data_IF_557595311494
#
_entry.id   IF_557595311494
#
_cell.length_a   1.000
_cell.length_b   1.000
_cell.length_c   1.000
_cell.angle_alpha   90.00
_cell.angle_beta   90.00
_cell.angle_gamma   90.00
#
_symmetry.space_group_name_H-M   'P 1'
#
loop_
_entity.id
_entity.type
_entity.pdbx_description
1 polymer ?
#
# COMPACT_ATOMS: atom_id res chain seq x y z
N UNK A 1 8.55 19.97 5.13
CA UNK A 1 9.11 19.05 3.89
C UNK A 1 10.27 18.39 4.48
N UNK A 2 10.02 17.22 4.15
CA UNK A 2 11.25 16.05 4.83
C UNK A 2 11.71 15.51 3.73
N UNK A 3 12.71 15.67 4.31
CA UNK A 3 14.26 15.04 3.79
C UNK A 3 14.32 13.77 3.91
N UNK A 4 15.02 12.85 2.69
CA UNK A 4 15.18 11.68 2.76
C UNK A 4 16.19 11.37 1.84
N UNK A 5 17.70 10.68 2.49
CA UNK A 5 18.81 10.30 1.94
C UNK A 5 18.40 8.83 1.65
N UNK A 6 18.77 8.37 0.31
CA UNK A 6 19.27 6.91 -0.08
C UNK A 6 19.97 6.28 -0.63
N UNK A 7 20.31 5.11 -0.40
CA UNK A 7 21.69 4.35 -0.67
C UNK A 7 21.02 3.66 -2.10
N UNK A 8 22.10 4.23 -3.71
CA UNK A 8 21.43 3.23 -4.30
C UNK A 8 23.00 2.94 -5.04
N UNK A 9 23.22 1.93 -6.05
CA UNK A 9 24.05 1.66 -6.27
C UNK A 9 24.86 2.70 -7.53
N UNK A 10 26.33 2.86 -7.56
CA UNK A 10 26.80 3.65 -8.10
C UNK A 10 26.85 3.85 -9.42
N UNK A 11 26.60 2.56 -10.00
CA UNK A 11 26.34 2.63 -11.50
C UNK A 11 24.72 3.61 -11.89
N UNK A 12 23.55 3.42 -10.75
CA UNK A 12 22.66 3.94 -11.23
C UNK A 12 22.78 5.34 -10.77
N UNK A 13 23.52 5.55 -9.55
CA UNK A 13 23.56 7.03 -9.47
C UNK A 13 24.21 7.81 -10.64
N UNK A 14 25.33 7.31 -11.00
CA UNK A 14 26.09 7.69 -12.28
C UNK A 14 25.34 8.47 -13.44
N UNK A 15 24.61 7.20 -14.10
CA UNK A 15 23.38 7.07 -15.34
C UNK A 15 22.15 8.35 -14.62
N UNK A 16 21.82 8.28 -13.27
CA UNK A 16 20.81 9.48 -12.65
C UNK A 16 21.24 10.61 -12.87
N UNK A 17 22.89 10.94 -12.26
CA UNK A 17 23.33 11.99 -12.70
C UNK A 17 23.92 12.59 -13.78
N UNK A 18 23.68 11.44 -15.45
CA UNK A 18 24.03 12.21 -16.47
C UNK A 18 22.92 12.32 -17.61
N UNK A 19 22.06 11.40 -17.15
CA UNK A 19 20.38 11.96 -17.72
C UNK A 19 19.55 12.52 -17.12
N UNK A 20 19.52 13.14 -15.98
CA UNK A 20 18.51 14.07 -15.48
C UNK A 20 19.71 15.25 -15.21
N UNK A 21 18.86 16.73 -16.06
CA UNK A 21 19.31 17.57 -15.63
C UNK A 21 19.39 17.81 -13.75
N UNK A 22 20.72 18.71 -13.44
CA UNK A 22 20.81 19.19 -12.24
C UNK A 22 19.15 20.37 -11.58
N UNK A 23 19.24 20.22 -10.45
CA UNK A 23 18.26 20.72 -9.72
C UNK A 23 16.85 20.49 -9.38
N UNK A 24 16.60 18.84 -11.12
CA UNK A 24 15.67 18.20 -11.54
C UNK A 24 15.22 16.94 -11.12
N UNK A 25 16.44 16.28 -10.48
CA UNK A 25 16.50 14.81 -9.75
C UNK A 25 15.43 14.38 -8.23
N UNK A 26 15.00 15.43 -7.80
CA UNK A 26 14.07 15.17 -6.53
C UNK A 26 12.90 15.51 -7.14
N UNK A 27 12.76 16.18 -8.12
CA UNK A 27 11.28 16.50 -8.50
C UNK A 27 10.84 15.04 -9.47
N UNK A 28 12.29 14.60 -10.70
CA UNK A 28 11.41 12.90 -11.04
C UNK A 28 11.34 12.32 -10.15
N UNK A 29 12.21 12.12 -9.53
CA UNK A 29 12.18 10.80 -8.35
C UNK A 29 10.83 11.02 -7.39
N UNK A 30 10.33 12.20 -7.24
CA UNK A 30 9.12 12.19 -6.36
C UNK A 30 7.78 12.24 -7.20
N UNK A 31 7.94 12.24 -8.64
CA UNK A 31 6.90 11.91 -9.73
C UNK A 31 6.95 10.08 -10.12
N UNK A 32 7.94 10.09 -9.49
CA UNK A 32 7.98 8.59 -9.63
C UNK A 32 7.65 7.72 -8.71
N UNK A 33 7.97 8.27 -7.64
CA UNK A 33 7.50 7.46 -6.13
C UNK A 33 6.05 7.92 -6.24
N UNK A 34 4.92 8.77 -6.76
CA UNK A 34 3.52 8.86 -6.87
C UNK A 34 3.29 8.24 -7.74
N UNK A 35 3.23 7.97 -8.68
CA UNK A 35 3.38 7.38 -9.79
C UNK A 35 3.08 5.99 -9.47
N UNK A 36 4.43 4.63 -8.25
CA UNK A 36 4.64 3.61 -8.01
C UNK A 36 3.32 3.66 -6.75
N UNK A 37 3.56 4.39 -5.96
CA UNK A 37 2.65 4.46 -4.83
C UNK A 37 0.69 4.44 -5.58
N UNK A 38 0.50 5.46 -7.00
CA UNK A 38 -0.79 5.13 -7.02
C UNK A 38 -1.20 3.66 -8.13
N UNK A 39 0.04 3.12 -8.51
CA UNK A 39 -0.23 1.84 -8.86
C UNK A 39 -0.34 0.46 -7.99
N UNK A 40 0.41 0.82 -7.25
CA UNK A 40 0.35 -0.72 -5.92
C UNK A 40 -1.55 -0.29 -5.24
N UNK A 41 -1.62 0.98 -4.35
CA UNK A 41 -2.93 1.63 -4.23
C UNK A 41 -4.21 1.01 -5.56
N UNK A 42 -4.19 1.05 -6.49
CA UNK A 42 -5.07 0.75 -7.51
C UNK A 42 -5.14 -0.81 -7.02
N UNK A 43 -3.95 -1.11 -7.19
CA UNK A 43 -3.80 -2.96 -7.28
C UNK A 43 -4.51 -3.41 -5.83
N UNK A 44 -4.10 -2.71 -4.78
CA UNK A 44 -4.96 -3.46 -3.43
C UNK A 44 -6.41 -2.83 -3.23
N UNK A 45 -6.70 -1.82 -4.25
CA UNK A 45 -8.21 -1.69 -4.03
C UNK A 45 -8.62 -2.72 -5.31
N UNK A 46 -8.31 -3.27 -6.52
CA UNK A 46 -8.63 -3.94 -7.51
C UNK A 46 -8.95 -5.17 -6.61
N UNK A 47 -7.79 -5.75 -5.54
CA UNK A 47 -8.12 -7.00 -5.52
C UNK A 47 -8.81 -6.53 -4.16
N UNK A 48 -9.13 -5.68 -3.21
CA UNK A 48 -10.33 -5.76 -2.23
C UNK A 48 -11.92 -5.81 -3.41
N UNK A 49 -11.94 -5.65 -4.07
CA UNK A 49 -13.02 -5.02 -4.96
C UNK A 49 -13.47 -6.48 -5.57
N UNK A 50 -12.39 -7.30 -5.67
CA UNK A 50 -12.67 -8.51 -6.54
C UNK A 50 -13.34 -9.37 -5.08
N UNK A 51 -12.59 -9.41 -4.50
CA UNK A 51 -13.27 -10.00 -3.02
C UNK A 51 -14.27 -9.84 -2.29
N UNK A 52 -14.94 -8.40 -2.22
CA UNK A 52 -16.21 -7.64 -2.11
C UNK A 52 -17.32 -8.30 -3.49
N UNK A 53 -16.93 -8.77 -4.45
CA UNK A 53 -17.62 -9.21 -5.54
C UNK A 53 -17.82 -10.83 -5.54
N UNK A 54 -17.09 -11.78 -4.98
CA UNK A 54 -17.15 -12.72 -4.84
C UNK A 54 -18.34 -13.21 -3.58
N UNK A 55 -19.14 -13.87 -4.73
CA UNK A 55 -20.59 -13.93 -3.45
C UNK A 55 -20.17 -14.63 -3.00
N UNK A 56 -19.53 -16.19 -3.24
CA UNK A 56 -19.48 -17.21 -2.77
C UNK A 56 -18.65 -16.84 -0.78
N UNK A 57 -17.46 -16.73 -1.24
CA UNK A 57 -16.53 -15.73 -0.09
C UNK A 57 -17.59 -14.69 0.56
N UNK A 58 -18.06 -14.18 0.77
CA UNK A 58 -18.45 -13.34 1.07
C UNK A 58 -20.32 -13.43 1.89
N UNK A 59 -20.84 -14.83 1.00
CA UNK A 59 -21.76 -16.14 1.92
C UNK A 59 -21.00 -16.82 2.85
N UNK A 60 -19.28 -16.88 2.80
CA UNK A 60 -18.79 -17.47 4.11
C UNK A 60 -18.57 -16.61 4.84
N UNK A 61 -18.14 -15.53 4.47
CA UNK A 61 -17.83 -14.44 5.27
C UNK A 61 -18.94 -14.02 6.81
N UNK A 62 -20.03 -13.98 5.68
CA UNK A 62 -21.73 -13.87 6.70
C UNK A 62 -21.60 -14.92 8.04
N UNK A 63 -21.24 -16.06 7.50
CA UNK A 63 -21.24 -17.03 8.59
C UNK A 63 -20.10 -17.15 9.75
N UNK A 64 -19.39 -16.08 9.52
CA UNK A 64 -18.43 -15.95 10.71
C UNK A 64 -18.68 -14.88 11.46
N UNK A 65 -19.81 -13.64 11.15
CA UNK A 65 -20.07 -12.67 11.94
C UNK A 65 -20.65 -13.03 13.03
N UNK A 66 -21.32 -14.48 13.45
CA UNK A 66 -22.15 -15.00 14.28
C UNK A 66 -20.34 -15.01 15.52
N UNK A 67 -19.32 -15.02 15.14
CA UNK A 67 -18.08 -15.05 16.08
C UNK A 67 -17.35 -13.91 16.48
N UNK A 68 -18.27 -12.57 16.09
CA UNK A 68 -17.98 -11.74 16.70
C UNK A 68 -17.12 -10.80 17.80
N UNK A 69 -18.48 -11.57 18.69
CA UNK A 69 -18.93 -11.36 19.89
C UNK A 69 -17.73 -12.39 20.70
N UNK A 70 -17.35 -13.12 19.84
CA UNK A 70 -17.05 -14.22 20.92
C UNK A 70 -15.02 -13.72 21.93
N UNK A 71 -15.45 -13.79 23.19
CA UNK A 71 -14.59 -13.19 24.41
C UNK A 71 -14.83 -11.99 24.49
N UNK A 72 -16.11 -11.08 23.91
CA UNK A 72 -16.18 -9.81 24.40
C UNK A 72 -17.92 -10.03 25.64
N UNK A 73 -18.01 -11.07 25.56
CA UNK A 73 -18.72 -10.86 26.53
C UNK A 73 -17.99 -10.86 27.76
N UNK A 74 -18.55 -9.77 28.46
CA UNK A 74 -18.06 -9.33 30.23
C UNK A 74 -18.83 -10.76 30.96
N UNK A 75 -18.37 -11.66 31.13
CA UNK A 75 -18.42 -12.13 32.31
C UNK A 75 -18.33 -11.43 33.50
N UNK A 76 -18.95 -10.18 33.93
CA UNK A 76 -19.08 -9.37 35.09
C UNK A 76 -20.03 -10.42 35.89
N UNK A 77 -19.47 -11.76 36.35
CA UNK A 77 -20.43 -12.37 36.85
C UNK A 77 -19.43 -12.50 38.45
N UNK A 78 -18.77 -11.28 39.05
CA UNK A 78 -18.51 -10.89 40.68
C UNK A 78 -19.56 -10.88 41.45
#
# INVERSE_FOLDING_TARGET
MAKILISIPDYLAYRMKSTIPARQRSRLIARLLEAIIKRREKRLYEAALAVEKDVSLRHEMSQWDITTEDGLKTDESW
#
